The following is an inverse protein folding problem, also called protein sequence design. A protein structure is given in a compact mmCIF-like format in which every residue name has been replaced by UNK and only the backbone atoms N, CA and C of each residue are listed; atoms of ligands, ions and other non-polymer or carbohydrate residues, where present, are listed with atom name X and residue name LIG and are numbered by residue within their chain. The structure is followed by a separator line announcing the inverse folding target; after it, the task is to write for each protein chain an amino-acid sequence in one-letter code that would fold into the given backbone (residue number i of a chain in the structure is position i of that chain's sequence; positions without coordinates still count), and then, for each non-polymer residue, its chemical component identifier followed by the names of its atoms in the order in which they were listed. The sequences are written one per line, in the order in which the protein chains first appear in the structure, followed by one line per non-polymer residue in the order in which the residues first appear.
data_IF_128627608525
#
_entry.id   IF_128627608525
#
_cell.length_a   1.000
_cell.length_b   1.000
_cell.length_c   1.000
_cell.angle_alpha   90.00
_cell.angle_beta   90.00
_cell.angle_gamma   90.00
#
_symmetry.space_group_name_H-M   'P 1'
#
loop_
_entity.id
_entity.type
_entity.pdbx_description
1 polymer ?
#
# COMPACT_ATOMS: atom_id res chain seq x y z
N UNK A 1 -12.14 -7.03 -10.31
CA UNK A 1 -11.36 -6.42 -9.69
C UNK A 1 -11.15 -6.85 -8.21
N UNK A 2 -12.47 -7.83 -7.77
CA UNK A 2 -12.60 -8.49 -6.59
C UNK A 2 -11.72 -9.91 -6.52
N UNK A 3 -11.80 -10.61 -7.56
CA UNK A 3 -11.05 -12.20 -7.34
C UNK A 3 -9.31 -11.61 -7.02
N UNK A 4 -8.89 -10.20 -7.91
CA UNK A 4 -7.24 -10.33 -7.46
C UNK A 4 -7.04 -10.00 -5.89
N UNK A 5 -7.67 -9.20 -5.64
CA UNK A 5 -7.53 -8.88 -4.01
C UNK A 5 -8.08 -10.13 -2.85
N UNK A 6 -9.12 -11.29 -3.36
CA UNK A 6 -8.96 -12.46 -2.94
C UNK A 6 -7.67 -13.28 -2.78
N UNK A 7 -7.05 -12.93 -3.93
CA UNK A 7 -5.86 -14.06 -4.42
C UNK A 7 -4.98 -13.29 -3.41
N UNK A 8 -4.61 -11.85 -3.39
CA UNK A 8 -3.47 -11.25 -2.44
C UNK A 8 -3.42 -11.89 -1.07
N UNK A 9 -4.55 -11.95 -0.23
CA UNK A 9 -4.94 -12.17 0.94
C UNK A 9 -4.30 -13.50 1.04
N UNK A 10 -4.77 -14.33 0.23
CA UNK A 10 -4.98 -15.99 0.46
C UNK A 10 -2.98 -16.34 0.01
N UNK A 11 -2.90 -15.87 -0.70
CA UNK A 11 -1.21 -15.91 -1.27
C UNK A 11 -0.92 -15.08 0.30
N UNK A 12 -1.04 -13.73 1.05
CA UNK A 12 -0.42 -13.62 2.24
C UNK A 12 -0.72 -14.53 3.33
N UNK A 13 -1.59 -15.15 3.33
CA UNK A 13 -1.87 -16.19 4.48
C UNK A 13 -0.65 -17.91 4.50
N UNK A 14 -0.63 -17.98 3.14
CA UNK A 14 0.33 -19.01 2.61
C UNK A 14 1.88 -18.41 2.94
N UNK A 15 2.23 -17.46 2.59
CA UNK A 15 3.39 -16.94 2.58
C UNK A 15 3.55 -16.79 4.42
N UNK A 16 2.76 -16.35 5.05
CA UNK A 16 3.03 -16.32 6.57
C UNK A 16 3.12 -17.86 7.17
N UNK A 17 2.23 -18.71 6.75
CA UNK A 17 2.49 -19.66 7.20
C UNK A 17 3.64 -20.79 6.92
N UNK A 18 4.24 -20.03 5.92
CA UNK A 18 5.27 -20.64 5.14
C UNK A 18 6.70 -19.85 6.09
N UNK A 19 6.54 -19.13 6.27
CA UNK A 19 7.02 -18.37 7.11
C UNK A 19 7.18 -19.13 8.58
N UNK A 20 6.45 -19.32 9.01
CA UNK A 20 6.41 -19.78 10.67
C UNK A 20 6.79 -21.34 10.45
N UNK A 21 6.34 -21.90 9.43
CA UNK A 21 7.27 -23.56 9.02
C UNK A 21 6.63 -24.40 10.48
N UNK A 22 5.75 -24.54 10.59
CA UNK A 22 4.64 -25.37 11.81
C UNK A 22 5.65 -25.11 13.13
N UNK A 23 6.65 -24.15 13.57
CA UNK A 23 7.46 -23.47 14.65
C UNK A 23 8.94 -23.52 14.53
N UNK A 24 9.65 -24.55 13.17
CA UNK A 24 10.94 -24.38 13.07
C UNK A 24 11.17 -22.88 12.56
N UNK A 25 9.94 -22.15 11.49
CA UNK A 25 10.81 -20.69 11.39
C UNK A 25 10.29 -19.76 11.83
N UNK A 26 10.49 -18.68 11.56
CA UNK A 26 10.35 -17.48 12.20
C UNK A 26 9.05 -17.56 13.55
N UNK A 27 9.37 -16.70 14.81
CA UNK A 27 8.70 -16.84 15.43
C UNK A 27 6.96 -16.23 15.01
N UNK A 28 5.78 -16.82 15.49
CA UNK A 28 4.95 -16.37 14.63
C UNK A 28 4.43 -14.76 15.32
N UNK A 29 4.92 -14.12 16.52
CA UNK A 29 4.53 -12.45 16.93
C UNK A 29 5.40 -11.88 15.53
N UNK A 30 6.58 -12.30 15.48
CA UNK A 30 7.77 -11.27 14.90
C UNK A 30 6.76 -11.60 13.24
N UNK A 31 6.16 -13.06 12.73
CA UNK A 31 5.60 -13.04 11.11
C UNK A 31 4.39 -12.07 11.27
N UNK A 32 3.47 -11.89 12.58
CA UNK A 32 2.08 -11.76 12.42
C UNK A 32 2.55 -10.12 12.26
N UNK A 33 3.39 -9.60 13.23
CA UNK A 33 3.59 -8.19 13.26
C UNK A 33 4.13 -7.72 11.68
N UNK A 34 4.77 -8.18 11.21
CA UNK A 34 5.32 -8.23 9.56
C UNK A 34 3.73 -7.69 8.93
N UNK A 35 2.90 -9.24 8.90
CA UNK A 35 1.94 -9.64 7.57
C UNK A 35 0.98 -8.32 8.13
N UNK A 36 0.87 -7.59 9.53
CA UNK A 36 -0.14 -6.41 9.55
C UNK A 36 0.02 -5.54 8.72
N UNK A 37 1.75 -4.84 8.75
CA UNK A 37 1.64 -4.19 7.84
C UNK A 37 1.81 -4.34 6.13
N UNK A 38 1.89 -5.42 5.77
CA UNK A 38 1.71 -5.87 4.64
C UNK A 38 -0.26 -5.95 4.19
N UNK A 39 -0.95 -6.37 4.97
CA UNK A 39 -2.23 -6.23 5.17
C UNK A 39 -3.18 -5.27 5.12
N UNK A 40 -2.52 -4.47 5.79
CA UNK A 40 -2.32 -2.83 5.19
C UNK A 40 -2.53 -2.53 3.92
N UNK A 41 -1.62 -2.69 3.33
CA UNK A 41 -1.27 -2.36 1.78
C UNK A 41 -2.00 -2.92 1.36
N UNK A 42 -2.40 -4.52 1.33
CA UNK A 42 -3.42 -5.15 0.26
C UNK A 42 -4.72 -4.78 0.77
N UNK A 43 -5.27 -4.06 2.14
CA UNK A 43 -6.42 -3.04 1.92
C UNK A 43 -6.24 -1.76 1.41
N UNK A 44 -5.06 -1.60 0.92
CA UNK A 44 -5.20 -0.12 0.20
C UNK A 44 -5.43 -0.13 -0.90
N UNK A 45 -4.80 -1.33 -1.51
CA UNK A 45 -5.38 -1.58 -3.05
C UNK A 45 -6.39 -1.74 -3.19
N UNK A 46 -8.05 -1.94 -2.60
CA UNK A 46 -8.62 -1.43 -2.87
C UNK A 46 -9.78 -0.80 -2.66
N UNK A 47 -9.12 0.83 -2.42
CA UNK A 47 -9.69 2.17 -2.53
C UNK A 47 -9.92 2.49 -4.07
N UNK A 48 -10.50 3.20 -4.46
CA UNK A 48 -10.42 4.29 -5.39
C UNK A 48 -9.13 5.33 -5.48
N UNK A 49 -8.52 5.29 -6.42
CA UNK A 49 -7.34 6.09 -7.13
C UNK A 49 -8.05 7.69 -6.24
N UNK A 50 -9.31 8.22 -6.22
CA UNK A 50 -8.97 9.65 -6.29
C UNK A 50 -9.26 9.66 -4.00
N UNK A 51 -9.20 8.59 -3.20
CA UNK A 51 -9.17 8.30 -2.33
C UNK A 51 -7.92 8.02 -1.76
N UNK A 52 -7.00 7.45 -2.66
CA UNK A 52 -5.96 7.85 -2.11
C UNK A 52 -5.13 9.19 -2.61
N UNK A 53 -5.39 9.56 -3.68
CA UNK A 53 -4.93 11.17 -3.77
C UNK A 53 -5.13 12.13 -2.80
N UNK A 54 -6.46 11.75 -2.48
CA UNK A 54 -6.84 12.34 -1.31
C UNK A 54 -6.22 12.20 0.27
N UNK A 55 -5.93 11.06 0.58
CA UNK A 55 -5.13 10.78 1.74
C UNK A 55 -4.10 11.29 1.40
N UNK A 56 -3.24 11.21 0.34
CA UNK A 56 -1.42 11.53 0.20
C UNK A 56 -1.50 12.91 0.29
N UNK A 57 -2.62 13.77 -0.27
CA UNK A 57 -2.28 15.07 -0.03
C UNK A 57 -2.75 15.83 1.23
N UNK A 58 -3.64 15.00 1.73
CA UNK A 58 -3.52 15.16 3.83
C UNK A 58 -2.36 14.94 4.33
N UNK A 59 -1.83 13.61 3.82
CA UNK A 59 -0.65 12.77 4.45
C UNK A 59 0.13 14.23 4.46
N UNK A 60 0.60 14.64 2.86
CA UNK A 60 1.85 15.18 2.78
C UNK A 60 1.56 16.95 3.59
N UNK A 61 0.32 17.31 3.59
CA UNK A 61 0.43 18.45 4.45
C UNK A 61 0.44 18.19 5.84
N UNK A 62 0.11 17.04 6.68
CA UNK A 62 0.24 16.30 8.61
C UNK A 62 2.10 16.08 7.96
N UNK A 63 2.86 15.80 7.32
CA UNK A 63 3.75 15.03 6.83
C UNK A 63 4.92 15.83 7.92
N UNK A 64 5.22 17.10 7.93
CA UNK A 64 5.56 18.29 8.89
C UNK A 64 5.33 18.10 10.59
N UNK A 65 4.36 16.78 10.65
CA UNK A 65 3.79 16.99 12.18
C UNK A 65 3.98 15.50 12.50
N UNK A 66 4.43 14.74 11.79
CA UNK A 66 4.80 13.55 11.91
C UNK A 66 2.92 12.82 11.89
N UNK A 67 2.05 13.54 11.53
CA UNK A 67 0.83 12.77 10.59
C UNK A 67 0.94 11.83 9.94
N UNK A 68 -0.15 11.16 9.70
CA UNK A 68 -0.32 10.04 8.57
C UNK A 68 -1.94 10.83 8.17
N UNK A 69 -1.87 10.32 7.03
CA UNK A 69 -3.45 10.77 6.15
C UNK A 69 -4.47 8.99 7.48
N UNK A 70 -5.53 9.56 6.77
CA UNK A 70 -7.07 9.35 7.14
C UNK A 70 -6.78 7.28 7.15
N UNK A 71 -5.96 7.28 5.94
CA UNK A 71 -5.60 5.69 5.60
C UNK A 71 -4.32 4.88 6.59
N UNK A 72 -3.84 5.73 7.27
CA UNK A 72 -3.05 5.28 8.14
C UNK A 72 -1.72 5.36 7.77
N UNK A 73 -1.36 5.27 5.99
CA UNK A 73 -0.31 5.30 5.64
C UNK A 73 0.83 6.02 5.53
N UNK A 74 2.12 6.17 5.27
CA UNK A 74 3.14 7.63 5.01
C UNK A 74 3.08 8.10 3.30
N UNK A 75 3.14 9.20 3.32
CA UNK A 75 3.30 9.82 1.64
C UNK A 75 4.11 9.04 0.94
N UNK A 76 5.03 8.07 0.94
CA UNK A 76 6.20 7.15 0.42
C UNK A 76 5.10 6.16 -0.10
N UNK A 77 4.43 5.23 0.86
CA UNK A 77 3.57 4.04 1.04
C UNK A 77 2.42 4.08 0.10
N UNK A 78 1.94 5.51 0.24
CA UNK A 78 0.86 6.35 -0.64
C UNK A 78 1.08 5.84 -1.84
N UNK A 79 2.06 6.92 -2.36
CA UNK A 79 2.80 6.95 -3.84
C UNK A 79 3.16 5.64 -4.39
N UNK A 80 3.86 4.62 -3.88
CA UNK A 80 4.26 3.64 -4.35
C UNK A 80 2.56 3.14 -5.06
N UNK A 81 1.92 2.80 -4.36
CA UNK A 81 0.67 2.22 -4.47
C UNK A 81 0.15 3.36 -5.57
N UNK A 82 0.12 4.07 -5.57
CA UNK A 82 -0.33 4.98 -7.13
C UNK A 82 0.52 4.97 -7.88
N UNK A 83 1.98 4.55 -8.22
CA UNK A 83 2.39 4.17 -9.48
C UNK A 83 2.77 2.85 -9.70
N UNK A 84 2.26 1.99 -8.64
CA UNK A 84 1.81 0.22 -9.08
C UNK A 84 0.24 0.12 -9.88
N UNK A 85 -0.16 1.11 -9.58
CA UNK A 85 -2.03 1.05 -10.20
C UNK A 85 -2.07 0.95 -11.41
N UNK A 86 -1.59 0.86 -12.22
CA UNK A 86 -1.82 0.92 -13.88
C UNK A 86 -2.64 1.84 -14.29
N UNK A 87 -3.16 2.66 -13.60
CA UNK A 87 -4.46 3.44 -13.97
C UNK A 87 -4.40 4.45 -14.58
N UNK A 88 -4.47 5.30 -15.93
CA UNK A 88 -3.93 6.52 -16.48
C UNK A 88 -4.31 7.77 -15.30
N UNK A 89 -5.57 7.97 -14.42
CA UNK A 89 -5.88 8.56 -13.60
C UNK A 89 -4.54 8.89 -12.64
N UNK A 90 -3.95 8.05 -11.60
CA UNK A 90 -2.95 7.61 -11.13
C UNK A 90 -1.50 8.02 -11.30
N UNK A 91 -1.67 8.22 -12.69
CA UNK A 91 -0.15 7.82 -13.32
C UNK A 91 -0.21 9.80 -13.72
N UNK A 92 -1.32 10.12 -14.31
CA UNK A 92 -1.24 11.62 -14.33
C UNK A 92 -1.12 12.81 -13.53
N UNK A 93 -1.75 12.18 -12.18
CA UNK A 93 -1.33 12.84 -10.38
C UNK A 93 -0.28 12.83 -10.24
N UNK A 94 0.61 11.34 -10.07
CA UNK A 94 1.77 11.61 -10.11
C UNK A 94 3.02 12.06 -11.03
N UNK A 95 2.49 12.62 -12.58
CA UNK A 95 3.38 13.26 -13.52
C UNK A 95 3.22 14.82 -13.08
N UNK A 96 1.91 14.90 -12.96
CA UNK A 96 1.67 16.86 -12.52
C UNK A 96 2.10 17.10 -11.48
N UNK A 97 2.09 16.62 -10.08
CA UNK A 97 2.44 16.51 -8.37
C UNK A 97 4.55 16.88 -8.71
N UNK A 98 4.81 15.96 -9.33
CA UNK A 98 6.22 15.57 -9.36
C UNK A 98 6.63 16.11 -10.55
N UNK A 99 6.36 16.54 -11.47
CA UNK A 99 6.72 17.44 -13.20
C UNK A 99 7.03 16.45 -13.66
N UNK A 100 7.35 15.11 -13.80
CA UNK A 100 7.58 14.40 -14.55
C UNK A 100 7.45 14.56 -15.93
N UNK A 101 8.48 14.62 -16.47
CA UNK A 101 8.06 14.55 -17.69
C UNK A 101 7.20 13.54 -18.46
N UNK A 102 6.34 14.23 -19.62
CA UNK A 102 5.83 12.87 -20.41
C UNK A 102 6.77 12.18 -21.16
N UNK A 103 6.73 10.43 -20.98
CA UNK A 103 7.70 9.33 -21.24
C UNK A 103 7.53 9.79 -22.85
N UNK A 104 8.76 10.09 -23.54
CA UNK A 104 8.72 9.91 -25.00
C UNK A 104 7.96 9.28 -25.73
#
# INVERSE_FOLDING_TARGET
MAGVAVLQREDLEILKELFISGGEGLPRGVVENQVACVRQVIKMRGYETREIIEDLRSASELEMLGGRGKLGADTKTLLRILRYRGESKASQYVKKQFKIPKSA
#
